data_IF_945515057972
#
_entry.id   IF_945515057972
#
_cell.length_a   1.000
_cell.length_b   1.000
_cell.length_c   1.000
_cell.angle_alpha   90.00
_cell.angle_beta   90.00
_cell.angle_gamma   90.00
#
_symmetry.space_group_name_H-M   'P 1'
#
loop_
_entity.id
_entity.type
_entity.pdbx_description
1 polymer ?
#
# COMPACT_ATOMS: atom_id res chain seq x y z
N UNK A 1 43.24 18.48 5.57
CA UNK A 1 43.27 17.16 5.58
C UNK A 1 42.28 16.79 6.78
N UNK A 2 42.32 17.83 8.01
CA UNK A 2 41.15 17.40 8.85
C UNK A 2 40.05 17.50 8.46
N UNK A 3 39.40 18.49 7.81
CA UNK A 3 37.60 19.05 7.78
C UNK A 3 37.20 17.51 7.10
N UNK A 4 37.81 17.04 5.96
CA UNK A 4 37.41 15.89 5.05
C UNK A 4 37.05 14.57 5.46
N UNK A 5 37.47 14.29 6.57
CA UNK A 5 37.31 13.52 7.84
C UNK A 5 36.00 13.65 8.91
N UNK A 6 36.02 14.85 8.97
CA UNK A 6 34.69 15.23 9.99
C UNK A 6 33.40 14.72 9.03
N UNK A 7 33.40 15.81 7.71
CA UNK A 7 32.63 14.93 7.13
C UNK A 7 32.17 14.09 6.57
N UNK A 8 33.11 12.97 6.34
CA UNK A 8 33.02 11.39 6.21
C UNK A 8 32.13 11.02 7.58
N UNK A 9 32.91 11.24 8.77
CA UNK A 9 32.26 10.81 9.87
C UNK A 9 30.54 10.79 10.06
N UNK A 10 30.57 12.57 10.13
CA UNK A 10 29.02 12.77 9.85
C UNK A 10 28.11 12.02 9.07
N UNK A 11 28.77 11.57 7.94
CA UNK A 11 27.76 10.63 7.07
C UNK A 11 27.50 9.09 7.69
N UNK A 12 28.85 8.40 8.29
CA UNK A 12 28.62 7.14 9.07
C UNK A 12 27.45 6.81 10.08
N UNK A 13 27.15 7.80 10.94
CA UNK A 13 25.97 8.08 11.83
C UNK A 13 24.56 8.22 11.54
N UNK A 14 24.16 8.17 9.97
CA UNK A 14 22.77 8.10 9.81
C UNK A 14 22.48 6.77 9.81
N UNK A 15 22.09 6.01 10.99
CA UNK A 15 21.35 5.10 10.68
C UNK A 15 20.24 5.07 10.12
N UNK A 16 20.61 3.67 9.23
CA UNK A 16 19.10 3.74 8.05
C UNK A 16 17.94 3.44 9.26
N UNK A 17 17.03 4.03 8.48
CA UNK A 17 15.45 3.80 9.28
C UNK A 17 14.78 2.04 9.17
N UNK A 18 15.47 1.47 7.97
CA UNK A 18 15.00 -0.05 7.49
C UNK A 18 14.93 -0.54 8.89
N UNK A 19 16.10 -0.35 9.76
CA UNK A 19 16.18 -1.33 11.15
C UNK A 19 14.55 -1.12 11.85
N UNK A 20 14.28 -0.11 11.77
CA UNK A 20 12.48 0.14 12.09
C UNK A 20 11.42 -0.29 11.50
N UNK A 21 11.65 -0.77 10.39
CA UNK A 21 10.83 -0.85 9.81
C UNK A 21 10.34 -2.59 10.24
N UNK A 22 9.39 -3.15 10.31
CA UNK A 22 8.65 -4.22 10.64
C UNK A 22 8.91 -5.44 9.78
N UNK A 23 9.17 -4.86 8.48
CA UNK A 23 9.08 -5.90 6.93
C UNK A 23 10.73 -5.97 6.94
N UNK A 24 10.52 -7.45 6.37
CA UNK A 24 11.79 -8.35 6.11
C UNK A 24 11.81 -7.91 4.78
N UNK A 25 11.04 -8.17 4.23
CA UNK A 25 10.67 -8.44 2.71
C UNK A 25 9.58 -8.29 1.79
N UNK A 26 9.76 -8.01 0.44
CA UNK A 26 8.60 -7.69 -0.43
C UNK A 26 8.76 -8.98 -1.60
N UNK A 27 8.28 -9.96 -1.29
CA UNK A 27 8.06 -11.08 -2.46
C UNK A 27 6.85 -10.80 -3.86
N UNK A 28 7.40 -10.26 -4.67
CA UNK A 28 5.83 -10.07 -5.96
C UNK A 28 4.74 -9.49 -5.11
N UNK A 29 3.58 -10.43 -4.63
CA UNK A 29 2.59 -9.60 -4.46
C UNK A 29 2.17 -10.23 -2.83
N UNK A 30 3.32 -10.31 -1.75
CA UNK A 30 3.52 -10.57 -0.78
C UNK A 30 4.38 -9.65 -0.13
N UNK A 31 3.82 -9.65 1.08
CA UNK A 31 4.95 -8.88 2.54
C UNK A 31 5.20 -9.82 3.79
N UNK A 32 6.23 -10.37 3.47
CA UNK A 32 7.42 -10.73 4.82
C UNK A 32 7.68 -9.94 5.96
N UNK A 33 6.81 -10.24 7.32
CA UNK A 33 7.48 -9.64 8.59
C UNK A 33 8.38 -10.25 9.03
N UNK A 34 8.95 -9.12 9.73
CA UNK A 34 10.11 -9.63 10.35
C UNK A 34 10.24 -10.82 11.78
N UNK A 35 8.57 -10.65 12.22
CA UNK A 35 8.11 -11.89 13.26
C UNK A 35 7.49 -13.18 12.47
N UNK A 36 7.85 -13.35 10.69
CA UNK A 36 7.38 -13.99 10.40
C UNK A 36 5.61 -14.43 9.51
N UNK A 37 5.23 -13.38 10.11
CA UNK A 37 3.76 -13.22 9.67
C UNK A 37 4.02 -12.93 8.29
N UNK A 38 3.32 -13.44 6.96
CA UNK A 38 2.99 -12.80 5.45
C UNK A 38 1.61 -12.17 5.39
N UNK A 39 1.79 -10.87 4.87
CA UNK A 39 0.12 -10.69 4.03
C UNK A 39 0.15 -9.88 2.85
N UNK A 40 -0.74 -9.84 2.51
CA UNK A 40 -1.31 -9.09 1.40
C UNK A 40 -1.92 -8.09 1.48
N UNK A 41 -2.08 -7.32 0.74
CA UNK A 41 -3.04 -6.38 0.17
C UNK A 41 -4.06 -5.95 -0.81
N UNK A 42 -4.89 -6.09 -0.80
CA UNK A 42 -6.00 -5.93 -1.63
C UNK A 42 -6.58 -4.68 -1.73
N UNK A 43 -6.56 -3.82 -2.70
CA UNK A 43 -6.90 -2.45 -3.39
C UNK A 43 -9.20 -2.81 -3.54
N UNK A 44 -9.78 -1.99 -3.01
CA UNK A 44 -10.48 -2.10 -3.04
C UNK A 44 -11.60 -0.79 -4.13
N UNK A 45 -12.64 -0.76 -4.56
CA UNK A 45 -13.12 0.13 -5.10
C UNK A 45 -14.10 0.48 -4.00
N UNK A 46 -14.92 1.73 -3.53
CA UNK A 46 -15.85 1.85 -2.56
C UNK A 46 -17.77 2.16 -3.34
N UNK A 47 -17.90 1.66 -2.72
CA UNK A 47 -19.74 1.83 -3.11
C UNK A 47 -20.19 3.17 -2.59
N UNK A 48 -21.17 3.88 -3.30
CA UNK A 48 -21.50 4.42 -2.32
C UNK A 48 -23.17 4.13 -2.24
N UNK A 49 -23.44 4.14 -1.00
CA UNK A 49 -24.84 3.47 -0.75
C UNK A 49 -25.74 4.33 -0.70
N UNK A 50 -25.85 5.92 -0.84
CA UNK A 50 -26.75 6.52 -0.52
C UNK A 50 -27.27 6.92 -1.98
N UNK A 51 -26.77 6.32 -2.63
CA UNK A 51 -27.51 6.26 -4.29
C UNK A 51 -28.28 4.98 -4.67
N UNK A 52 -28.61 4.32 -3.20
CA UNK A 52 -28.56 2.98 -3.55
C UNK A 52 -30.65 3.36 -2.87
N UNK A 53 -31.50 2.61 -3.34
CA UNK A 53 -32.22 2.53 -2.81
C UNK A 53 -32.51 1.50 -1.66
N UNK A 54 -33.79 1.78 -0.55
CA UNK A 54 -33.26 1.22 0.57
C UNK A 54 -33.16 -0.29 0.62
N UNK A 55 -34.31 -1.37 0.16
CA UNK A 55 -33.88 -2.62 -0.35
C UNK A 55 -32.44 -2.38 -0.59
N UNK A 56 -32.07 -2.05 -1.55
CA UNK A 56 -30.24 -2.28 -2.52
C UNK A 56 -29.46 -2.45 -0.80
N UNK A 57 -29.70 -1.40 -0.15
CA UNK A 57 -29.08 -0.90 1.10
C UNK A 57 -29.07 -2.10 2.25
N UNK A 58 -30.30 -2.65 2.55
CA UNK A 58 -30.26 -3.59 3.29
C UNK A 58 -29.97 -4.72 2.58
N UNK A 59 -29.20 -5.10 1.48
CA UNK A 59 -29.21 -6.18 0.74
C UNK A 59 -27.48 -5.94 1.34
N UNK A 60 -27.10 -4.99 0.70
CA UNK A 60 -25.90 -4.79 0.67
C UNK A 60 -25.42 -4.94 2.34
N UNK A 61 -26.01 -4.40 3.70
CA UNK A 61 -26.18 -4.82 5.10
C UNK A 61 -25.63 -6.31 5.45
N UNK A 62 -27.12 -6.56 4.68
CA UNK A 62 -26.56 -8.33 4.80
C UNK A 62 -25.50 -9.22 4.50
N UNK A 63 -25.91 -9.01 3.54
CA UNK A 63 -24.11 -9.20 2.43
C UNK A 63 -22.96 -9.04 3.30
N UNK A 64 -22.72 -7.62 3.87
CA UNK A 64 -21.56 -7.53 4.66
C UNK A 64 -20.99 -8.43 6.12
N UNK A 65 -22.44 -8.41 6.78
CA UNK A 65 -23.02 -8.87 7.71
C UNK A 65 -22.45 -10.56 7.52
N UNK A 66 -22.55 -11.26 6.51
CA UNK A 66 -22.68 -12.74 6.40
C UNK A 66 -21.37 -12.91 5.78
N UNK A 67 -20.30 -11.76 4.98
CA UNK A 67 -18.74 -11.80 4.76
C UNK A 67 -18.50 -11.48 6.22
N UNK A 68 -18.89 -10.69 6.99
CA UNK A 68 -17.95 -10.93 8.35
C UNK A 68 -17.84 -12.24 9.11
N UNK A 69 -19.24 -12.71 9.08
CA UNK A 69 -19.56 -14.03 9.81
C UNK A 69 -18.71 -15.36 8.94
N UNK A 70 -18.33 -14.82 8.08
CA UNK A 70 -17.32 -16.24 7.16
C UNK A 70 -15.98 -15.97 7.70
N UNK A 71 -15.65 -15.11 8.32
CA UNK A 71 -14.26 -14.80 8.20
C UNK A 71 -14.31 -15.51 9.84
N UNK A 72 -12.73 -16.64 9.21
CA UNK A 72 -12.41 -17.65 10.87
C UNK A 72 -10.73 -16.77 10.92
N UNK A 73 -10.38 -15.70 10.44
CA UNK A 73 -8.91 -15.15 10.86
C UNK A 73 -9.21 -13.28 10.62
N UNK A 74 -8.66 -12.44 11.61
CA UNK A 74 -8.71 -11.30 11.16
C UNK A 74 -8.15 -10.83 10.00
N UNK A 75 -8.90 -9.57 9.68
CA UNK A 75 -8.49 -8.78 8.24
C UNK A 75 -8.36 -7.42 8.97
N UNK A 76 -7.61 -6.63 8.58
CA UNK A 76 -7.52 -5.07 8.69
C UNK A 76 -7.89 -4.33 7.17
N UNK A 77 -8.84 -3.51 7.89
CA UNK A 77 -9.45 -2.48 6.49
C UNK A 77 -8.92 -1.35 6.85
N UNK A 78 -8.13 -0.50 5.72
CA UNK A 78 -7.63 0.32 5.92
C UNK A 78 -8.29 1.79 4.55
N UNK A 79 -9.01 2.75 5.17
CA UNK A 79 -9.09 4.04 4.12
C UNK A 79 -7.79 4.91 4.41
N UNK A 80 -7.12 5.08 3.53
CA UNK A 80 -6.48 6.11 2.98
C UNK A 80 -6.94 7.18 2.50
N UNK A 81 -7.10 8.46 3.05
CA UNK A 81 -7.79 9.79 2.32
C UNK A 81 -5.87 10.65 2.35
N UNK A 82 -5.77 10.83 0.31
CA UNK A 82 -4.90 11.54 0.15
C UNK A 82 -5.19 12.84 -0.55
N UNK A 83 -4.48 13.68 -1.01
CA UNK A 83 -4.88 15.05 -1.72
C UNK A 83 -4.63 14.92 -3.30
N UNK A 84 -5.40 15.12 -3.39
CA UNK A 84 -5.79 14.70 -5.71
C UNK A 84 -5.34 15.77 -5.94
N UNK A 85 -3.74 15.39 -6.39
CA UNK A 85 -3.01 15.97 -7.20
C UNK A 85 -3.86 16.53 -8.52
N UNK A 86 -4.24 17.72 -9.13
CA UNK A 86 -4.93 17.76 -10.73
C UNK A 86 -3.74 18.20 -11.50
N UNK A 87 -2.00 18.45 -10.74
CA UNK A 87 -1.28 18.90 -11.87
C UNK A 87 -1.26 18.60 -13.26
N UNK A 88 -1.59 16.92 -13.58
CA UNK A 88 -1.38 16.43 -14.78
C UNK A 88 -2.70 16.79 -15.54
N UNK A 89 -4.05 16.53 -15.10
CA UNK A 89 -5.07 17.07 -15.78
C UNK A 89 -5.10 18.67 -16.07
N UNK A 90 -4.51 19.53 -15.46
CA UNK A 90 -4.25 20.99 -15.21
C UNK A 90 -3.44 21.27 -16.72
N UNK A 91 -2.42 20.59 -16.76
CA UNK A 91 -1.25 20.35 -18.05
C UNK A 91 -2.38 19.98 -19.31
N UNK A 92 -2.97 19.16 -19.32
CA UNK A 92 -3.42 18.06 -20.52
C UNK A 92 -5.14 19.33 -20.84
N UNK A 93 -5.43 20.17 -19.91
CA UNK A 93 -6.53 21.07 -20.31
C UNK A 93 -5.51 22.47 -21.09
N UNK A 94 -4.56 22.90 -20.51
CA UNK A 94 -3.60 24.38 -20.91
C UNK A 94 -3.29 23.61 -22.32
N UNK A 95 -2.43 22.62 -22.58
CA UNK A 95 -2.37 21.80 -23.91
C UNK A 95 -3.59 21.91 -24.79
N UNK A 96 -4.76 21.47 -24.22
CA UNK A 96 -6.00 21.81 -24.91
C UNK A 96 -6.68 22.92 -25.85
N UNK A 97 -6.41 24.12 -24.56
CA UNK A 97 -6.96 25.44 -24.51
C UNK A 97 -6.03 26.09 -25.89
N UNK A 98 -4.88 25.86 -26.00
CA UNK A 98 -3.88 26.00 -27.50
C UNK A 98 -4.25 25.90 -28.42
N UNK A 99 -5.34 24.81 -28.85
CA UNK A 99 -5.92 24.05 -30.23
C UNK A 99 -7.06 24.59 -30.16
N UNK A 100 -8.01 25.43 -29.52
CA UNK A 100 -8.81 26.23 -29.50
C UNK A 100 -8.92 27.41 -30.11
N UNK A 101 -9.85 27.53 -31.68
CA UNK A 101 -9.75 28.23 -32.47
C UNK A 101 -10.63 29.38 -32.43
N UNK A 102 -11.91 28.55 -31.82
CA UNK A 102 -12.99 29.78 -31.50
C UNK A 102 -12.75 30.58 -29.55
N UNK A 103 -12.81 32.00 -29.72
CA UNK A 103 -12.55 32.88 -28.91
C UNK A 103 -13.11 32.83 -27.43
N UNK A 104 -14.49 32.72 -28.01
CA UNK A 104 -15.56 32.39 -26.73
C UNK A 104 -15.71 31.05 -25.98
N UNK A 105 -14.93 30.24 -26.44
CA UNK A 105 -14.70 28.76 -25.79
C UNK A 105 -13.53 28.90 -25.46
N UNK A 106 -12.66 29.07 -26.15
CA UNK A 106 -11.19 29.22 -25.21
C UNK A 106 -11.66 30.52 -23.66
N UNK A 107 -12.32 31.34 -24.16
CA UNK A 107 -12.22 31.96 -22.92
C UNK A 107 -13.19 31.17 -21.62
N UNK A 108 -14.21 30.77 -22.14
CA UNK A 108 -14.92 29.32 -20.91
C UNK A 108 -13.68 28.65 -19.97
N UNK A 109 -13.04 28.09 -21.33
CA UNK A 109 -11.93 27.20 -20.98
C UNK A 109 -10.92 27.36 -20.09
N UNK A 110 -10.41 28.89 -20.17
CA UNK A 110 -9.31 29.67 -19.65
C UNK A 110 -9.61 30.15 -18.04
N UNK A 111 -10.72 30.42 -17.95
CA UNK A 111 -12.35 30.23 -16.80
C UNK A 111 -11.82 29.11 -15.77
N UNK A 112 -12.56 27.78 -16.39
CA UNK A 112 -12.55 26.75 -15.93
C UNK A 112 -11.20 26.55 -15.57
N UNK A 113 -10.61 26.88 -16.30
CA UNK A 113 -8.55 26.14 -15.76
C UNK A 113 -8.37 27.17 -14.28
N UNK A 114 -8.03 28.45 -14.39
CA UNK A 114 -7.97 28.88 -13.40
C UNK A 114 -9.04 28.97 -12.30
N UNK A 115 -10.13 28.72 -12.05
CA UNK A 115 -11.03 27.72 -11.38
C UNK A 115 -10.22 26.74 -11.00
N UNK A 116 -9.96 25.37 -11.83
CA UNK A 116 -9.68 24.51 -11.14
C UNK A 116 -8.17 24.59 -10.63
N UNK A 117 -6.98 25.43 -10.97
CA UNK A 117 -5.92 25.99 -10.95
C UNK A 117 -6.10 25.84 -8.93
N UNK A 118 -7.04 27.25 -8.90
CA UNK A 118 -7.55 27.62 -7.49
C UNK A 118 -7.77 26.66 -6.46
N UNK A 119 -8.65 25.71 -6.95
CA UNK A 119 -9.25 24.46 -6.18
C UNK A 119 -7.58 23.64 -5.83
N UNK A 120 -6.71 23.13 -6.87
CA UNK A 120 -5.46 22.77 -6.78
C UNK A 120 -4.75 23.37 -5.64
N UNK A 121 -4.49 24.42 -5.84
CA UNK A 121 -3.98 25.89 -4.59
C UNK A 121 -4.13 25.23 -3.17
N UNK A 122 -5.59 25.49 -2.94
CA UNK A 122 -6.51 25.38 -2.08
C UNK A 122 -6.72 23.91 -1.72
N UNK A 123 -5.19 23.03 -1.33
CA UNK A 123 -5.15 21.58 -1.03
C UNK A 123 -6.32 21.00 0.00
N UNK A 124 -7.11 21.69 0.24
CA UNK A 124 -7.91 21.76 1.52
C UNK A 124 -9.41 20.97 1.24
N UNK A 125 -9.38 21.14 0.17
CA UNK A 125 -11.04 20.58 -0.43
C UNK A 125 -10.85 19.15 -1.62
N UNK A 126 -9.59 18.96 -1.53
CA UNK A 126 -9.80 17.36 -2.83
C UNK A 126 -8.81 16.21 -2.08
N UNK A 127 -9.58 15.58 -1.62
CA UNK A 127 -9.25 14.28 -0.61
C UNK A 127 -9.80 13.04 -2.27
N UNK A 128 -8.60 12.17 -2.89
CA UNK A 128 -8.86 11.03 -3.07
C UNK A 128 -8.70 9.63 -2.14
N UNK A 129 -9.93 9.22 -1.60
CA UNK A 129 -10.35 8.08 -0.89
C UNK A 129 -9.77 6.69 -1.29
N UNK A 130 -8.82 5.83 -0.81
CA UNK A 130 -8.55 5.09 -1.20
C UNK A 130 -8.95 3.34 0.21
N UNK A 131 -9.12 2.98 -0.07
CA UNK A 131 -9.97 1.45 0.50
C UNK A 131 -8.65 0.51 0.15
N UNK A 132 -8.09 -0.34 1.20
CA UNK A 132 -7.36 -1.39 1.39
C UNK A 132 -7.93 -2.72 2.49
N UNK A 133 -7.61 -3.77 1.90
CA UNK A 133 -8.05 -4.55 2.84
C UNK A 133 -6.60 -5.67 2.93
N UNK A 134 -5.96 -5.37 4.12
CA UNK A 134 -4.84 -6.30 4.93
C UNK A 134 -5.13 -7.73 5.15
N UNK A 135 -5.05 -8.84 4.20
CA UNK A 135 -5.35 -10.29 4.88
C UNK A 135 -3.77 -10.96 5.08
N UNK A 136 -3.50 -11.05 6.78
CA UNK A 136 -2.58 -11.53 7.13
C UNK A 136 -2.71 -13.31 7.14
N UNK A 137 -1.21 -14.15 7.08
CA UNK A 137 -0.95 -14.98 7.81
C UNK A 137 -0.27 -15.64 8.02
N UNK A 138 -0.52 -16.63 9.51
CA UNK A 138 0.64 -16.79 10.43
C UNK A 138 0.21 -18.28 10.26
N UNK A 139 1.75 -19.01 10.59
CA UNK A 139 1.53 -20.76 10.70
C UNK A 139 1.62 -20.29 12.15
N UNK A 140 0.69 -21.33 13.30
CA UNK A 140 1.04 -20.99 15.02
C UNK A 140 2.27 -22.09 15.07
N UNK A 141 2.26 -23.08 14.34
CA UNK A 141 2.98 -24.34 14.59
C UNK A 141 4.47 -23.86 14.15
N UNK A 142 4.73 -22.60 13.18
CA UNK A 142 5.93 -22.19 13.18
C UNK A 142 6.57 -21.66 14.95
N UNK A 143 5.49 -21.09 15.96
CA UNK A 143 5.83 -20.25 16.87
C UNK A 143 7.06 -20.93 17.51
N UNK A 144 6.50 -22.71 17.94
CA UNK A 144 7.67 -23.28 19.02
C UNK A 144 8.62 -23.19 17.98
N UNK A 145 9.16 -22.98 16.98
CA UNK A 145 10.31 -23.98 15.88
C UNK A 145 11.42 -22.05 15.78
N UNK A 146 10.29 -21.11 15.90
CA UNK A 146 11.17 -19.69 15.95
C UNK A 146 11.31 -19.10 17.00
N UNK A 147 10.79 -19.80 18.32
CA UNK A 147 11.70 -19.49 19.65
C UNK A 147 12.59 -20.37 19.77
N UNK A 148 12.59 -21.93 18.77
CA UNK A 148 13.91 -22.48 18.95
C UNK A 148 14.80 -22.21 18.01
N UNK A 149 14.68 -21.54 16.89
CA UNK A 149 15.45 -21.13 16.07
C UNK A 149 15.96 -19.73 16.45
N UNK A 150 15.65 -18.79 17.51
CA UNK A 150 16.18 -17.44 18.01
C UNK A 150 17.23 -18.46 18.91
N UNK A 151 16.84 -19.51 20.17
CA UNK A 151 17.81 -19.74 21.04
C UNK A 151 18.81 -20.98 20.13
N UNK A 152 19.11 -21.37 18.71
CA UNK A 152 19.54 -21.59 18.22
C UNK A 152 20.43 -21.04 17.38
N UNK A 153 19.91 -19.40 17.21
CA UNK A 153 20.92 -18.29 16.74
C UNK A 153 21.28 -18.05 17.31
N UNK A 154 20.86 -17.65 18.99
CA UNK A 154 22.24 -17.69 19.94
C UNK A 154 23.38 -18.54 20.02
N UNK A 155 23.34 -19.68 19.48
CA UNK A 155 24.28 -20.89 19.92
C UNK A 155 24.81 -20.85 18.28
N UNK A 156 23.98 -20.02 17.30
CA UNK A 156 24.85 -20.54 15.81
C UNK A 156 25.47 -18.91 15.18
N UNK A 157 25.44 -18.00 16.34
CA UNK A 157 25.95 -16.65 16.25
C UNK A 157 27.65 -17.10 16.61
N UNK A 158 28.00 -18.53 17.24
CA UNK A 158 28.93 -18.63 17.36
C UNK A 158 29.51 -19.71 16.36
N UNK A 159 28.59 -20.23 15.54
CA UNK A 159 29.39 -20.56 14.16
C UNK A 159 28.91 -20.30 12.69
N UNK A 160 29.40 -19.12 12.32
CA UNK A 160 29.22 -18.68 10.97
C UNK A 160 28.91 -19.33 9.90
N UNK A 161 27.71 -20.14 9.29
CA UNK A 161 26.96 -20.26 8.15
C UNK A 161 25.80 -20.48 8.04
N UNK A 162 24.94 -19.92 7.17
CA UNK A 162 23.39 -20.87 7.33
C UNK A 162 23.51 -22.12 6.29
N UNK A 163 23.57 -23.15 6.74
CA UNK A 163 23.33 -24.61 6.02
C UNK A 163 22.42 -24.21 5.02
N UNK A 164 22.94 -25.33 3.86
CA UNK A 164 21.67 -25.11 2.96
C UNK A 164 20.23 -25.63 3.16
N UNK A 165 20.56 -26.58 3.94
CA UNK A 165 19.18 -27.40 4.34
C UNK A 165 18.46 -26.22 4.85
N UNK A 166 18.62 -25.33 6.06
CA UNK A 166 17.89 -24.32 6.99
C UNK A 166 17.84 -23.53 5.90
N UNK A 167 17.68 -22.87 4.57
CA UNK A 167 17.33 -21.83 3.53
C UNK A 167 16.22 -22.56 2.90
N UNK A 168 17.08 -23.97 2.63
CA UNK A 168 16.07 -25.00 1.36
C UNK A 168 14.29 -25.00 2.69
N UNK A 169 14.47 -25.68 3.70
CA UNK A 169 13.69 -25.39 4.52
C UNK A 169 12.66 -24.18 5.19
N UNK A 170 13.66 -22.96 5.24
CA UNK A 170 13.22 -21.97 5.01
C UNK A 170 12.15 -21.37 3.95
N UNK A 171 12.45 -21.86 2.72
CA UNK A 171 11.96 -21.84 1.29
C UNK A 171 10.91 -22.14 1.24
N UNK A 172 10.89 -23.39 2.00
CA UNK A 172 9.61 -24.63 1.59
C UNK A 172 8.29 -23.89 2.13
N UNK A 173 8.77 -23.45 3.56
CA UNK A 173 7.85 -23.25 4.85
C UNK A 173 7.10 -22.01 4.19
N UNK A 174 7.96 -21.31 3.54
CA UNK A 174 7.01 -19.77 3.14
C UNK A 174 6.25 -19.89 1.80
N UNK A 175 6.66 -21.38 0.73
CA UNK A 175 6.11 -21.61 0.01
C UNK A 175 4.72 -22.15 0.43
N UNK A 176 4.31 -23.17 1.82
CA UNK A 176 3.44 -23.40 2.50
C UNK A 176 2.27 -22.39 2.74
N UNK A 177 2.94 -21.73 3.30
CA UNK A 177 2.48 -20.44 3.73
C UNK A 177 1.92 -19.54 2.80
N UNK A 178 2.42 -18.85 1.94
CA UNK A 178 2.35 -18.30 0.49
C UNK A 178 0.71 -19.04 -0.09
N UNK A 179 0.83 -20.46 0.18
CA UNK A 179 -0.38 -20.74 -0.20
C UNK A 179 -1.74 -20.94 0.36
N UNK A 180 -1.44 -21.01 1.76
CA UNK A 180 -2.35 -20.53 2.43
C UNK A 180 -3.25 -19.16 2.48
N UNK A 181 -2.49 -18.19 2.72
CA UNK A 181 -2.22 -16.71 2.49
C UNK A 181 -3.18 -16.45 0.99
N UNK A 182 -3.06 -17.07 -0.08
CA UNK A 182 -3.47 -16.87 -1.27
C UNK A 182 -4.89 -17.21 -0.82
N UNK A 183 -5.30 -19.01 -0.52
CA UNK A 183 -6.66 -19.33 -0.30
C UNK A 183 -7.43 -18.39 0.44
N UNK A 184 -7.10 -17.34 1.76
CA UNK A 184 -7.71 -16.31 2.49
C UNK A 184 -8.03 -14.86 1.50
N UNK A 185 -6.89 -14.76 0.60
CA UNK A 185 -7.18 -13.59 -0.55
C UNK A 185 -8.07 -13.65 -1.34
N UNK A 186 -8.30 -15.27 -2.02
CA UNK A 186 -8.99 -15.29 -2.48
C UNK A 186 -10.32 -15.52 -2.51
N UNK A 187 -10.67 -15.92 -1.16
CA UNK A 187 -11.79 -15.96 -0.44
C UNK A 187 -12.54 -14.56 0.03
N UNK A 188 -11.57 -13.80 0.64
CA UNK A 188 -12.07 -12.30 0.48
C UNK A 188 -12.39 -11.36 -0.43
N UNK A 189 -11.80 -11.98 -1.33
CA UNK A 189 -11.95 -11.67 -3.16
C UNK A 189 -12.96 -11.49 -3.16
N UNK A 190 -13.34 -13.07 -3.18
CA UNK A 190 -14.54 -13.31 -3.83
C UNK A 190 -16.02 -12.67 -2.57
N UNK A 191 -15.71 -12.62 -1.54
CA UNK A 191 -16.92 -11.82 -1.11
C UNK A 191 -16.70 -10.87 -1.32
N UNK A 192 -15.72 -9.86 -1.33
CA UNK A 192 -16.05 -8.53 -1.45
C UNK A 192 -16.78 -8.31 -2.93
N UNK A 193 -16.10 -9.12 -4.10
CA UNK A 193 -16.92 -9.43 -5.52
C UNK A 193 -18.66 -9.04 -4.90
N UNK A 194 -18.77 -10.19 -4.74
CA UNK A 194 -19.95 -10.09 -3.79
C UNK A 194 -21.17 -8.90 -3.67
N UNK A 195 -20.22 -8.12 -2.85
CA UNK A 195 -20.57 -6.84 -2.27
C UNK A 195 -20.39 -6.10 -3.56
N UNK A 196 -20.55 -6.20 -4.56
CA UNK A 196 -20.14 -5.56 -5.90
C UNK A 196 -18.77 -4.07 -5.50
N UNK A 197 -18.07 -4.70 -4.85
CA UNK A 197 -16.56 -4.39 -4.82
C UNK A 197 -15.61 -4.51 -5.93
N UNK A 198 -15.01 -3.81 -6.78
CA UNK A 198 -13.80 -4.06 -7.43
C UNK A 198 -12.77 -4.34 -6.96
N UNK A 199 -11.92 -5.48 -7.01
CA UNK A 199 -10.96 -6.10 -6.07
C UNK A 199 -9.86 -5.84 -7.28
N UNK A 200 -8.52 -5.61 -6.74
CA UNK A 200 -7.36 -5.97 -6.80
C UNK A 200 -6.20 -5.68 -5.81
N UNK A 201 -5.78 -7.24 -6.17
CA UNK A 201 -4.24 -7.68 -5.55
C UNK A 201 -2.72 -6.64 -5.53
N UNK A 202 -2.61 -6.34 -4.76
CA UNK A 202 -1.35 -5.23 -5.24
C UNK A 202 -0.26 -6.48 -5.37
N UNK A 203 0.68 -6.00 -6.43
CA UNK A 203 1.98 -6.17 -6.78
C UNK A 203 2.77 -5.71 -6.42
N UNK A 204 4.26 -5.96 -6.20
CA UNK A 204 5.56 -5.51 -5.86
C UNK A 204 5.94 -4.13 -5.79
N UNK A 205 5.19 -3.51 -7.37
CA UNK A 205 5.91 -2.14 -7.30
C UNK A 205 5.28 -1.34 -6.90
N UNK A 206 3.34 -1.68 -6.53
CA UNK A 206 2.13 -0.85 -5.80
C UNK A 206 2.27 -1.19 -4.46
N UNK A 207 2.81 -2.36 -4.31
CA UNK A 207 3.17 -2.06 -2.52
C UNK A 207 3.90 -1.04 -2.08
N UNK A 208 5.14 -1.26 -2.90
CA UNK A 208 6.57 -0.40 -2.27
C UNK A 208 6.13 1.04 -2.35
N UNK A 209 5.30 1.16 -3.78
CA UNK A 209 4.91 2.57 -3.98
C UNK A 209 3.06 3.38 -2.68
N UNK A 210 2.91 2.17 -2.49
CA UNK A 210 2.14 2.44 -1.07
C UNK A 210 2.26 2.88 -0.16
N UNK A 211 3.76 2.11 0.63
CA UNK A 211 4.88 1.66 1.72
C UNK A 211 5.20 3.10 1.99
N UNK A 212 6.20 3.50 0.44
CA UNK A 212 6.57 4.67 0.60
C UNK A 212 5.97 5.77 0.56
N UNK A 213 4.74 5.86 0.41
CA UNK A 213 3.80 7.41 0.68
C UNK A 213 3.29 7.09 1.98
N UNK A 214 3.31 5.80 2.52
CA UNK A 214 2.59 5.91 3.88
C UNK A 214 3.50 6.42 4.99
N UNK A 215 4.95 6.36 4.94
CA UNK A 215 6.12 6.10 5.52
C UNK A 215 6.68 7.49 5.54
N UNK A 216 6.99 8.26 4.17
CA UNK A 216 6.97 9.06 3.33
C UNK A 216 5.96 10.38 3.29
N UNK A 217 5.00 10.89 4.03
CA UNK A 217 3.78 11.76 3.70
C UNK A 217 4.37 13.27 2.98
N UNK A 218 5.81 13.50 3.45
CA UNK A 218 5.78 15.04 2.84
C UNK A 218 6.90 14.84 2.22
N UNK A 219 7.07 13.71 1.59
CA UNK A 219 8.34 13.51 0.32
C UNK A 219 7.10 13.85 -1.38
N UNK A 220 5.80 13.53 -0.84
CA UNK A 220 5.08 13.55 -2.24
C UNK A 220 4.80 15.04 -2.18
N UNK A 221 4.79 16.05 -1.39
CA UNK A 221 4.66 17.74 -1.79
C UNK A 221 6.37 18.26 -2.38
N UNK A 222 7.40 17.42 -1.89
CA UNK A 222 8.13 17.31 -3.02
C UNK A 222 8.65 16.89 -4.38
N UNK A 223 8.11 16.11 -4.89
CA UNK A 223 8.58 15.33 -6.09
C UNK A 223 7.19 16.03 -6.86
N UNK A 224 5.77 16.56 -6.31
CA UNK A 224 5.57 17.60 -7.25
C UNK A 224 6.17 18.77 -7.66
N UNK A 225 6.89 19.50 -6.50
CA UNK A 225 8.20 21.00 -6.82
C UNK A 225 8.66 20.61 -7.88
N UNK A 226 9.52 19.76 -7.53
CA UNK A 226 10.88 18.75 -8.41
C UNK A 226 10.41 18.80 -9.57
N UNK A 227 9.56 18.28 -10.20
CA UNK A 227 8.59 18.14 -11.61
C UNK A 227 8.28 19.41 -12.47
N UNK A 228 8.45 20.42 -11.74
CA UNK A 228 7.70 21.74 -11.97
C UNK A 228 8.91 22.63 -12.09
N UNK A 229 10.39 22.48 -11.42
CA UNK A 229 11.14 23.25 -11.77
C UNK A 229 12.33 22.76 -13.19
#
# INVERSE_FOLDING_TARGET
MKENNKVRKAQETVESTDKYLPIEEIRWDTIVMKDGWLRAIIKCSWLNIDLKNSEEQQIVADRYARFLNTLDFPIQIVLRSTYLDLTNYLNYIKKNIEKIDNEVLKWQWEQYFEFLKKLNDNQWFLFSKEFYVVVPYYDFDDKAKIRESQFNKLMSALSNTPTAESIANKLRNLQKNKKQLNQRVSLVQSWLQWLWLETKRLWLKEIVSLLFEVYNPLSIKKQSEILIS
#
